data_IF_515491544213
#
_entry.id   IF_515491544213
#
_cell.length_a   1.000
_cell.length_b   1.000
_cell.length_c   1.000
_cell.angle_alpha   90.00
_cell.angle_beta   90.00
_cell.angle_gamma   90.00
#
_symmetry.space_group_name_H-M   'P 1'
#
loop_
_entity.id
_entity.type
_entity.pdbx_description
1 polymer ?
#
# COMPACT_ATOMS: atom_id res chain seq x y z
N UNK A 1 -17.72 -2.04 -45.60
CA UNK A 1 -18.66 -1.73 -43.92
C UNK A 1 -18.53 -2.97 -43.26
N UNK A 2 -17.80 -2.45 -42.10
CA UNK A 2 -16.96 -3.88 -41.34
C UNK A 2 -17.27 -4.85 -41.17
N UNK A 3 -16.95 -6.35 -40.90
CA UNK A 3 -17.38 -7.36 -40.18
C UNK A 3 -17.37 -7.67 -39.06
N UNK A 4 -18.65 -7.82 -38.47
CA UNK A 4 -18.56 -8.25 -36.74
C UNK A 4 -17.46 -9.15 -36.70
N UNK A 5 -16.31 -9.16 -35.53
CA UNK A 5 -16.09 -9.93 -34.43
C UNK A 5 -16.25 -10.65 -33.65
N UNK A 6 -17.34 -11.69 -33.29
CA UNK A 6 -17.83 -12.21 -31.77
C UNK A 6 -16.48 -12.91 -31.29
N UNK A 7 -15.73 -11.90 -30.02
CA UNK A 7 -14.85 -13.05 -29.58
C UNK A 7 -15.89 -14.36 -28.47
N UNK A 8 -15.79 -15.23 -29.09
CA UNK A 8 -16.34 -16.20 -27.67
C UNK A 8 -15.30 -16.39 -26.86
N UNK A 9 -15.55 -15.61 -25.83
CA UNK A 9 -14.95 -15.91 -24.55
C UNK A 9 -15.18 -17.27 -24.02
N UNK A 10 -14.30 -18.29 -23.32
CA UNK A 10 -14.36 -19.30 -23.18
C UNK A 10 -14.95 -19.28 -21.79
N UNK A 11 -15.69 -19.89 -21.47
CA UNK A 11 -16.47 -19.74 -20.05
C UNK A 11 -15.30 -21.15 -19.12
N UNK A 12 -14.74 -19.82 -17.64
CA UNK A 12 -14.15 -20.70 -16.76
C UNK A 12 -14.59 -22.09 -16.60
N UNK A 13 -14.08 -23.16 -16.76
CA UNK A 13 -13.98 -24.61 -16.22
C UNK A 13 -14.11 -24.23 -14.34
N UNK A 14 -15.36 -24.54 -13.72
CA UNK A 14 -14.96 -24.78 -12.40
C UNK A 14 -14.44 -26.27 -12.20
N UNK A 15 -13.74 -26.02 -11.13
CA UNK A 15 -13.22 -26.72 -10.36
C UNK A 15 -11.16 -27.45 -11.12
N UNK A 16 -10.40 -26.60 -11.38
CA UNK A 16 -8.94 -26.33 -11.33
C UNK A 16 -8.44 -26.49 -9.67
N UNK A 17 -7.69 -27.11 -9.38
CA UNK A 17 -7.39 -26.96 -8.45
C UNK A 17 -6.47 -25.08 -8.51
N UNK A 18 -6.31 -24.36 -7.66
CA UNK A 18 -5.42 -23.53 -8.07
C UNK A 18 -4.05 -24.21 -7.87
N UNK A 19 -3.45 -23.44 -9.02
CA UNK A 19 -2.01 -23.62 -9.14
C UNK A 19 -1.34 -22.40 -8.18
N UNK A 20 -0.43 -23.43 -7.56
CA UNK A 20 0.13 -22.69 -6.82
C UNK A 20 1.40 -21.67 -7.35
N UNK A 21 1.35 -20.27 -6.58
CA UNK A 21 1.88 -19.09 -7.62
C UNK A 21 3.15 -19.04 -7.23
N UNK A 22 4.39 -19.59 -8.26
CA UNK A 22 5.11 -19.43 -7.99
C UNK A 22 6.23 -18.30 -7.88
N UNK A 23 6.76 -17.98 -6.92
CA UNK A 23 7.66 -16.65 -6.98
C UNK A 23 8.84 -17.14 -7.22
N UNK A 24 9.80 -16.03 -8.13
CA UNK A 24 11.28 -16.01 -8.14
C UNK A 24 11.75 -15.51 -6.88
N UNK A 25 12.09 -15.97 -5.88
CA UNK A 25 13.04 -15.32 -4.81
C UNK A 25 14.31 -15.48 -4.94
N UNK A 26 14.52 -16.04 -6.18
CA UNK A 26 16.19 -15.22 -5.90
C UNK A 26 16.54 -14.20 -6.67
N UNK A 27 15.50 -14.49 -7.79
CA UNK A 27 15.35 -12.81 -8.76
C UNK A 27 14.94 -12.05 -7.81
N UNK A 28 13.94 -12.03 -6.52
CA UNK A 28 13.36 -11.27 -5.81
C UNK A 28 14.79 -10.79 -4.67
N UNK A 29 16.06 -11.51 -4.48
CA UNK A 29 16.88 -11.48 -3.31
C UNK A 29 18.16 -10.95 -4.47
N UNK A 30 18.55 -10.86 -5.64
CA UNK A 30 19.13 -10.21 -6.63
C UNK A 30 18.50 -8.54 -6.80
N UNK A 31 17.55 -8.50 -7.27
CA UNK A 31 16.73 -7.13 -6.94
C UNK A 31 17.34 -6.27 -5.72
N UNK A 32 17.00 -7.11 -4.56
CA UNK A 32 17.18 -5.86 -3.69
C UNK A 32 18.88 -6.44 -2.90
N UNK A 33 19.37 -6.87 -3.18
CA UNK A 33 20.82 -6.56 -2.73
C UNK A 33 21.48 -5.78 -3.27
N UNK A 34 22.07 -5.21 -2.15
CA UNK A 34 22.49 -3.81 -1.85
C UNK A 34 21.91 -2.36 -2.22
N UNK A 35 20.54 -2.81 -1.90
CA UNK A 35 19.50 -1.61 -2.05
C UNK A 35 19.64 -1.29 -0.38
N UNK A 36 18.87 -0.14 -0.52
CA UNK A 36 18.56 0.34 1.01
C UNK A 36 17.41 0.34 1.14
N UNK A 37 16.58 0.36 2.46
CA UNK A 37 15.52 -0.13 2.70
C UNK A 37 14.55 1.10 3.93
N UNK A 38 14.20 1.78 4.06
CA UNK A 38 13.81 2.19 5.54
C UNK A 38 12.54 1.89 5.66
N UNK A 39 12.35 1.01 6.69
CA UNK A 39 11.07 0.57 7.06
C UNK A 39 10.19 1.84 8.05
N UNK A 40 9.30 1.92 7.44
CA UNK A 40 8.58 2.93 8.09
C UNK A 40 7.47 2.87 9.04
N UNK A 41 7.65 3.36 10.22
CA UNK A 41 6.67 2.34 11.37
C UNK A 41 5.75 3.48 12.02
N UNK A 42 4.82 3.83 11.57
CA UNK A 42 3.73 5.23 11.99
C UNK A 42 3.08 3.96 13.53
N UNK A 43 3.28 5.01 14.75
CA UNK A 43 2.37 4.23 16.13
C UNK A 43 3.74 3.90 17.11
N UNK A 44 3.31 3.84 18.45
CA UNK A 44 4.01 4.07 19.54
C UNK A 44 4.26 2.82 20.10
N UNK A 45 3.96 1.29 19.60
CA UNK A 45 4.10 -0.04 20.33
C UNK A 45 3.53 -0.70 19.17
N UNK A 46 4.13 -2.00 19.21
CA UNK A 46 2.86 -3.29 18.68
C UNK A 46 2.69 -4.29 19.27
N UNK A 47 2.88 -5.46 18.67
CA UNK A 47 2.00 -7.09 19.56
C UNK A 47 3.77 -7.55 19.14
N UNK A 48 3.66 -8.59 20.05
CA UNK A 48 4.91 -10.04 20.34
C UNK A 48 5.01 -10.44 19.06
N UNK A 49 3.71 -10.56 18.37
CA UNK A 49 3.42 -11.47 16.72
C UNK A 49 4.10 -10.40 15.84
N UNK A 50 3.53 -8.68 15.93
CA UNK A 50 4.14 -7.91 14.93
C UNK A 50 6.17 -7.90 15.30
N UNK A 51 6.72 -8.02 16.33
CA UNK A 51 7.91 -7.67 17.08
C UNK A 51 8.86 -9.03 16.24
N UNK A 52 8.30 -10.33 16.36
CA UNK A 52 8.72 -11.00 15.77
C UNK A 52 8.75 -11.63 14.28
N UNK A 53 7.80 -10.80 13.51
CA UNK A 53 7.89 -11.05 12.39
C UNK A 53 8.93 -10.17 12.03
N UNK A 54 8.80 -8.52 12.23
CA UNK A 54 9.59 -7.56 11.94
C UNK A 54 11.24 -7.72 12.04
N UNK A 55 11.53 -8.74 13.80
CA UNK A 55 12.75 -8.50 13.67
C UNK A 55 13.76 -9.65 12.65
N UNK A 56 12.70 -10.76 12.27
CA UNK A 56 13.09 -11.68 11.33
C UNK A 56 13.55 -11.00 10.50
N UNK A 57 12.17 -9.96 9.67
CA UNK A 57 12.58 -9.20 8.24
C UNK A 57 13.76 -8.42 7.91
N UNK A 58 14.09 -7.94 9.35
CA UNK A 58 15.52 -7.37 9.60
C UNK A 58 16.42 -8.26 9.58
N UNK A 59 16.79 -9.34 9.85
CA UNK A 59 17.67 -10.48 9.73
C UNK A 59 17.47 -11.15 8.71
N UNK A 60 16.74 -11.08 7.71
CA UNK A 60 16.68 -11.79 6.58
C UNK A 60 17.41 -10.40 5.51
N UNK A 61 16.82 -9.33 5.35
CA UNK A 61 17.48 -8.45 4.65
C UNK A 61 18.66 -8.25 4.87
N UNK A 62 19.50 -8.24 6.09
CA UNK A 62 20.61 -7.84 6.19
C UNK A 62 21.56 -8.74 5.43
N UNK A 63 21.21 -10.48 6.07
CA UNK A 63 21.98 -11.56 5.49
C UNK A 63 21.58 -11.41 3.72
N UNK A 64 20.81 -10.82 3.08
CA UNK A 64 20.60 -10.76 1.51
C UNK A 64 21.44 -9.60 1.46
N UNK A 65 22.18 -8.63 1.91
CA UNK A 65 22.61 -7.60 1.70
C UNK A 65 22.23 -6.48 1.54
N UNK A 66 21.06 -6.33 1.61
CA UNK A 66 19.95 -4.98 1.48
C UNK A 66 20.94 -4.05 3.34
N UNK A 67 20.79 -2.84 3.33
CA UNK A 67 21.00 -2.00 3.82
C UNK A 67 19.70 -1.46 4.88
N UNK A 68 19.36 -1.58 6.11
CA UNK A 68 18.28 -0.92 6.39
C UNK A 68 17.77 0.18 7.45
N UNK A 69 17.28 0.74 7.94
CA UNK A 69 17.20 2.20 8.45
C UNK A 69 15.96 1.69 8.90
N UNK A 70 15.22 2.22 10.28
CA UNK A 70 14.34 2.30 10.79
C UNK A 70 13.59 3.65 10.91
N UNK A 71 12.64 4.04 10.68
CA UNK A 71 11.80 5.38 10.81
C UNK A 71 10.65 5.07 11.45
N UNK A 72 10.60 5.78 12.81
CA UNK A 72 9.25 5.43 13.72
C UNK A 72 9.00 7.00 14.47
N UNK A 73 8.26 6.83 14.28
CA UNK A 73 7.01 8.39 14.89
C UNK A 73 6.25 8.06 15.63
N UNK A 74 5.48 8.80 16.31
CA UNK A 74 3.65 9.06 16.56
C UNK A 74 3.51 10.18 16.77
N UNK A 75 2.34 10.27 16.94
CA UNK A 75 0.92 11.67 16.71
C UNK A 75 -0.45 11.13 16.82
N UNK A 76 -1.18 11.49 17.66
CA UNK A 76 -2.37 11.15 17.77
C UNK A 76 -3.30 11.54 17.02
N UNK A 77 -2.67 11.68 16.08
CA UNK A 77 -3.48 12.15 14.87
C UNK A 77 -2.67 11.61 13.45
N UNK A 78 -3.00 10.55 12.95
CA UNK A 78 -2.12 9.55 12.22
C UNK A 78 -1.28 10.01 10.79
N UNK A 79 -2.51 11.44 9.87
CA UNK A 79 -1.52 11.97 9.34
C UNK A 79 -0.54 12.81 9.24
N UNK A 80 -0.15 13.08 10.59
CA UNK A 80 0.80 13.94 11.34
C UNK A 80 2.10 12.59 11.49
N UNK A 81 1.87 11.61 12.19
CA UNK A 81 2.22 10.37 12.25
C UNK A 81 3.12 10.26 11.06
N UNK A 82 2.66 9.89 10.08
CA UNK A 82 2.91 9.50 8.74
C UNK A 82 4.16 10.31 7.91
N UNK A 83 3.49 11.68 8.26
CA UNK A 83 4.51 12.91 8.02
C UNK A 83 6.32 12.74 8.87
N UNK A 84 5.90 12.50 9.80
CA UNK A 84 6.86 12.44 11.19
C UNK A 84 8.02 11.27 10.65
N UNK A 85 7.09 10.38 10.16
CA UNK A 85 7.95 8.75 9.92
C UNK A 85 8.68 9.51 8.79
N UNK A 86 8.27 10.39 7.83
CA UNK A 86 9.44 10.95 6.85
C UNK A 86 9.70 11.70 6.86
N UNK A 87 10.54 12.32 8.55
CA UNK A 87 11.04 13.05 9.12
C UNK A 87 11.04 14.64 8.55
N UNK A 88 9.29 14.94 8.53
CA UNK A 88 9.06 15.99 8.27
C UNK A 88 9.05 17.20 9.34
N UNK A 89 9.19 18.67 8.75
CA UNK A 89 9.24 19.77 9.86
C UNK A 89 8.73 20.99 8.90
N UNK A 90 7.53 21.26 9.71
CA UNK A 90 6.56 22.44 9.27
C UNK A 90 6.90 23.88 8.72
N UNK A 91 8.02 23.81 9.47
CA UNK A 91 9.15 24.96 9.14
C UNK A 91 9.24 24.74 7.99
N UNK A 92 9.76 23.54 7.31
CA UNK A 92 10.42 23.49 5.68
C UNK A 92 9.54 24.13 4.64
N UNK A 93 8.18 24.21 4.75
CA UNK A 93 7.23 25.11 3.92
C UNK A 93 7.26 23.08 2.99
N UNK A 94 6.16 23.24 2.09
CA UNK A 94 5.64 22.24 1.39
C UNK A 94 7.00 21.67 0.21
N UNK A 95 7.83 21.95 0.15
CA UNK A 95 9.16 21.34 -1.05
C UNK A 95 10.03 21.19 -0.28
N UNK A 96 9.54 20.65 1.09
CA UNK A 96 10.61 19.43 1.64
C UNK A 96 10.29 18.20 1.22
N UNK A 97 11.37 17.37 0.85
CA UNK A 97 11.50 15.96 1.05
C UNK A 97 11.75 14.44 1.79
N UNK A 98 11.39 13.51 1.61
CA UNK A 98 11.82 12.73 3.23
C UNK A 98 13.21 12.97 3.37
N UNK A 99 13.10 13.21 4.62
CA UNK A 99 14.56 13.41 5.57
C UNK A 99 15.12 14.28 5.46
N UNK A 100 14.91 15.60 4.52
CA UNK A 100 15.54 16.27 3.94
C UNK A 100 16.50 15.79 2.80
N UNK A 101 16.55 14.83 2.61
CA UNK A 101 17.54 14.12 1.48
C UNK A 101 18.61 13.65 2.05
N UNK A 102 18.42 13.80 3.37
CA UNK A 102 20.37 13.04 4.17
C UNK A 102 20.24 12.00 4.13
N UNK A 103 18.93 10.94 4.28
CA UNK A 103 18.80 9.65 4.72
C UNK A 103 19.63 9.15 2.80
N UNK A 104 20.28 8.38 2.87
CA UNK A 104 20.40 7.32 1.33
C UNK A 104 18.88 5.96 1.07
N UNK A 105 18.53 5.64 0.91
CA UNK A 105 17.71 4.69 0.55
C UNK A 105 17.11 4.51 -0.87
N UNK A 106 16.97 3.29 -1.52
CA UNK A 106 16.22 2.89 -2.72
C UNK A 106 14.61 2.71 -2.28
N UNK A 107 13.93 2.46 -1.12
CA UNK A 107 13.00 2.02 -0.94
C UNK A 107 12.60 2.29 0.28
N UNK A 108 10.96 2.78 0.65
CA UNK A 108 10.57 2.97 1.99
C UNK A 108 9.37 1.52 2.09
N UNK A 109 9.87 1.28 2.77
CA UNK A 109 8.53 -0.28 3.30
C UNK A 109 7.68 0.37 4.38
N UNK A 110 6.62 0.66 4.49
CA UNK A 110 5.17 0.90 5.28
C UNK A 110 4.72 -0.17 6.16
N UNK A 111 4.50 -0.34 7.05
CA UNK A 111 4.32 -1.57 7.73
C UNK A 111 3.85 -1.09 9.01
N UNK A 112 2.29 -1.38 9.45
CA UNK A 112 1.46 -0.66 10.53
C UNK A 112 1.10 -1.44 11.58
N UNK A 113 1.30 -1.31 12.75
CA UNK A 113 1.78 -1.96 13.88
C UNK A 113 1.05 -2.99 14.63
N UNK A 114 0.53 -3.02 13.49
CA UNK A 114 -0.85 -4.35 13.97
C UNK A 114 -0.57 -5.35 12.29
N UNK A 115 -0.22 -5.06 11.55
CA UNK A 115 0.06 -6.02 10.08
C UNK A 115 0.98 -7.27 10.36
N UNK A 116 0.53 -8.46 10.67
CA UNK A 116 1.59 -10.06 10.65
C UNK A 116 1.72 -10.47 9.11
N UNK A 117 3.02 -10.15 8.97
CA UNK A 117 3.52 -10.55 7.89
C UNK A 117 5.16 -11.43 7.35
N UNK A 118 5.81 -11.91 6.61
CA UNK A 118 7.06 -12.47 6.75
C UNK A 118 7.63 -11.72 5.74
N UNK A 119 9.17 -12.05 5.53
CA UNK A 119 10.02 -12.03 4.72
C UNK A 119 9.54 -12.04 3.16
N UNK A 120 8.83 -13.35 2.68
CA UNK A 120 8.18 -14.05 1.57
C UNK A 120 7.58 -12.67 0.81
N UNK A 121 6.70 -12.21 1.88
CA UNK A 121 5.73 -11.21 1.09
C UNK A 121 6.01 -10.09 0.98
N UNK A 122 7.51 -9.50 1.56
CA UNK A 122 8.14 -8.34 1.17
C UNK A 122 8.54 -8.94 0.11
N UNK A 123 9.37 -9.81 -0.55
CA UNK A 123 10.23 -10.34 -1.51
C UNK A 123 9.39 -10.73 -3.06
N UNK A 124 8.08 -10.77 -2.70
CA UNK A 124 7.18 -10.59 -3.59
C UNK A 124 6.58 -9.02 -4.09
N UNK A 125 6.81 -7.84 -2.93
CA UNK A 125 7.14 -6.64 -3.47
C UNK A 125 7.95 -6.62 -4.29
N UNK A 126 9.34 -6.76 -3.59
CA UNK A 126 10.06 -6.62 -4.73
C UNK A 126 10.10 -7.07 -6.16
N UNK A 127 9.68 -8.26 -6.47
CA UNK A 127 9.45 -8.75 -7.26
C UNK A 127 8.32 -7.97 -8.60
N UNK A 128 7.70 -7.15 -8.26
CA UNK A 128 6.63 -6.26 -8.80
C UNK A 128 7.41 -5.35 -9.31
N UNK A 129 8.42 -4.84 -9.11
CA UNK A 129 8.99 -3.58 -10.07
C UNK A 129 8.79 -2.16 -10.06
N UNK A 130 7.54 -2.10 -9.47
CA UNK A 130 6.82 -0.77 -9.11
C UNK A 130 7.29 -0.08 -8.14
N UNK A 131 6.81 1.23 -8.71
CA UNK A 131 6.89 2.63 -7.88
C UNK A 131 6.16 2.82 -6.74
N UNK A 132 4.90 1.86 -6.68
CA UNK A 132 4.16 1.98 -5.52
C UNK A 132 3.49 0.57 -5.76
N UNK A 133 4.48 -0.23 -4.83
CA UNK A 133 3.74 -1.87 -4.80
C UNK A 133 2.95 -1.73 -3.57
N UNK A 134 1.79 -2.76 -3.25
CA UNK A 134 1.17 -2.70 -2.30
C UNK A 134 0.95 -4.20 -2.33
N UNK A 135 0.58 -4.79 -0.92
CA UNK A 135 -0.08 -6.08 -0.51
C UNK A 135 -1.71 -5.60 0.11
N UNK A 136 -2.22 -6.52 0.62
CA UNK A 136 -3.71 -6.56 1.10
C UNK A 136 -3.86 -6.82 2.18
N UNK A 137 -4.66 -6.58 3.44
CA UNK A 137 -4.91 -7.05 4.24
C UNK A 137 -6.67 -7.03 4.53
N UNK A 138 -7.09 -7.91 5.34
CA UNK A 138 -8.77 -7.45 5.83
C UNK A 138 -8.87 -6.31 6.38
N UNK A 139 -9.39 -5.72 6.19
CA UNK A 139 -10.33 -4.65 6.89
C UNK A 139 -11.23 -5.00 8.62
N UNK A 140 -10.84 -4.53 9.69
CA UNK A 140 -11.72 -4.92 10.89
C UNK A 140 -13.05 -5.58 10.41
N UNK A 141 -14.09 -5.52 9.61
CA UNK A 141 -14.68 -5.94 9.15
C UNK A 141 -15.06 -7.43 9.03
N UNK A 142 -13.78 -7.86 8.71
CA UNK A 142 -13.75 -9.19 7.97
C UNK A 142 -14.27 -9.31 6.97
N UNK A 143 -14.58 -8.62 6.26
CA UNK A 143 -14.98 -8.18 4.83
C UNK A 143 -14.29 -8.01 3.48
N UNK A 144 -14.09 -6.25 4.12
CA UNK A 144 -13.65 -5.71 2.82
C UNK A 144 -12.33 -5.80 2.84
N UNK A 145 -11.54 -5.28 2.15
CA UNK A 145 -10.01 -5.14 1.89
C UNK A 145 -9.24 -3.86 2.21
N UNK A 146 -7.86 -3.51 2.60
CA UNK A 146 -7.10 -2.18 2.40
C UNK A 146 -7.02 -1.41 1.21
N UNK A 147 -7.61 -2.36 -0.43
CA UNK A 147 -7.48 -1.83 -1.21
C UNK A 147 -8.43 -1.21 -1.96
N UNK A 148 -8.95 -0.39 -2.89
CA UNK A 148 -10.32 0.17 -3.33
C UNK A 148 -10.09 0.74 -4.72
N UNK A 149 -11.20 0.75 -4.91
CA UNK A 149 -11.67 1.51 -6.67
C UNK A 149 -12.50 2.99 -6.33
N UNK A 150 -11.97 3.88 -7.34
CA UNK A 150 -12.81 4.99 -7.48
C UNK A 150 -14.11 4.65 -7.64
N UNK A 151 -15.35 4.80 -7.05
CA UNK A 151 -16.40 5.09 -7.78
C UNK A 151 -16.97 6.74 -8.08
N UNK A 152 -18.25 6.44 -9.13
CA UNK A 152 -18.87 7.63 -9.73
C UNK A 152 -20.11 7.86 -8.57
N UNK A 153 -20.31 9.07 -8.45
CA UNK A 153 -21.54 10.00 -7.53
C UNK A 153 -22.43 8.96 -6.94
N UNK A 154 -23.13 8.29 -8.98
CA UNK A 154 -24.08 7.88 -8.18
C UNK A 154 -23.94 6.30 -7.81
N UNK A 155 -23.11 5.57 -7.95
CA UNK A 155 -22.33 4.30 -7.19
C UNK A 155 -21.58 4.48 -5.81
N UNK A 156 -21.16 5.65 -6.11
CA UNK A 156 -20.96 6.14 -4.74
C UNK A 156 -22.27 6.10 -3.05
N UNK A 157 -23.10 7.22 -3.75
CA UNK A 157 -24.67 6.88 -3.06
C UNK A 157 -25.29 6.13 -2.93
N UNK A 158 -25.23 4.91 -4.24
CA UNK A 158 -25.52 3.73 -3.76
C UNK A 158 -25.08 2.53 -2.87
N UNK A 159 -23.91 2.13 -3.08
CA UNK A 159 -22.82 1.89 -1.98
C UNK A 159 -22.73 2.50 -0.47
N UNK A 160 -23.84 3.49 -0.02
CA UNK A 160 -23.63 3.82 1.46
C UNK A 160 -22.69 4.81 1.60
N UNK A 161 -21.80 5.82 0.88
CA UNK A 161 -20.82 6.69 1.24
C UNK A 161 -19.78 6.14 1.11
N UNK A 162 -19.52 4.33 1.16
CA UNK A 162 -17.83 3.95 1.05
C UNK A 162 -17.63 3.88 -0.23
N UNK A 163 -16.37 3.92 -0.77
CA UNK A 163 -15.57 3.80 -1.89
C UNK A 163 -15.49 1.61 -2.31
N UNK A 164 -15.65 1.39 -3.42
CA UNK A 164 -15.78 0.58 -4.02
C UNK A 164 -14.37 -0.67 -3.40
N UNK A 165 -14.14 -0.93 -2.06
CA UNK A 165 -13.41 -1.93 -1.38
C UNK A 165 -13.14 -3.49 -2.15
N UNK A 166 -12.07 -3.78 -2.71
CA UNK A 166 -12.18 -5.17 -2.83
C UNK A 166 -12.62 -5.75 -1.87
N UNK A 167 -13.03 -6.87 -1.99
CA UNK A 167 -13.06 -8.14 -0.95
C UNK A 167 -12.70 -9.11 -0.78
N UNK A 168 -12.66 -9.62 0.42
CA UNK A 168 -11.86 -10.91 0.11
C UNK A 168 -12.62 -12.25 -0.92
N UNK A 169 -13.42 -11.92 -1.36
CA UNK A 169 -14.33 -12.95 -2.69
C UNK A 169 -13.59 -12.56 -3.62
N UNK A 170 -13.16 -11.13 -3.78
CA UNK A 170 -13.11 -10.41 -5.28
C UNK A 170 -11.90 -10.60 -5.29
N UNK A 171 -10.71 -10.25 -4.24
CA UNK A 171 -9.10 -10.98 -4.38
C UNK A 171 -9.24 -12.53 -4.69
N UNK A 172 -10.23 -13.44 -4.26
CA UNK A 172 -9.67 -14.58 -4.84
C UNK A 172 -9.95 -14.88 -6.14
N UNK A 173 -11.07 -14.23 -6.93
CA UNK A 173 -11.22 -14.09 -8.26
C UNK A 173 -10.01 -13.43 -9.41
N UNK A 174 -8.87 -12.53 -8.61
CA UNK A 174 -7.77 -12.17 -9.27
C UNK A 174 -6.75 -13.17 -9.16
N UNK A 175 -5.69 -12.75 -10.42
CA UNK A 175 -4.51 -14.11 -10.59
C UNK A 175 -3.54 -12.75 -10.59
N UNK A 176 -3.31 -12.03 -11.19
CA UNK A 176 -2.09 -11.38 -11.63
C UNK A 176 -2.02 -10.20 -10.92
N UNK A 177 -1.11 -9.30 -10.77
CA UNK A 177 -1.52 -7.72 -10.02
C UNK A 177 -1.90 -7.10 -11.04
N UNK A 178 -2.84 -6.35 -10.51
CA UNK A 178 -4.05 -5.01 -10.80
C UNK A 178 -3.50 -3.54 -10.34
N UNK A 179 -4.07 -2.71 -11.05
CA UNK A 179 -3.63 -1.20 -10.72
C UNK A 179 -5.10 -1.06 -9.48
N UNK A 180 -5.29 -0.09 -8.47
CA UNK A 180 -6.32 0.69 -7.59
C UNK A 180 -5.96 1.63 -7.22
N UNK A 181 -6.83 2.33 -7.05
CA UNK A 181 -6.98 3.96 -6.76
C UNK A 181 -6.85 4.07 -4.91
N UNK A 182 -6.83 3.57 -4.35
CA UNK A 182 -6.77 3.43 -3.20
C UNK A 182 -5.87 1.91 -2.48
N UNK A 183 -4.73 2.44 -1.78
CA UNK A 183 -4.22 1.40 -0.74
C UNK A 183 -3.75 1.97 0.16
N UNK A 184 -4.53 1.10 1.69
CA UNK A 184 -3.57 0.84 3.18
C UNK A 184 -2.66 1.04 3.08
N UNK A 185 -2.02 1.62 3.70
CA UNK A 185 -0.61 1.56 4.13
C UNK A 185 -0.13 0.95 5.25
N UNK A 186 -0.71 0.14 5.58
CA UNK A 186 -0.30 -1.34 6.34
C UNK A 186 1.08 -2.02 5.92
N UNK A 187 1.01 -2.41 4.53
CA UNK A 187 2.23 -3.48 3.53
C UNK A 187 2.11 -2.74 2.41
N UNK A 188 2.75 -1.52 2.09
CA UNK A 188 3.07 -1.20 1.03
C UNK A 188 4.57 -0.94 0.75
N UNK A 189 5.06 -0.72 -0.25
CA UNK A 189 6.94 -0.47 -0.78
C UNK A 189 6.46 0.56 -1.54
N UNK A 190 7.08 1.89 -1.09
CA UNK A 190 7.37 2.98 -2.21
C UNK A 190 8.67 2.77 -2.41
N UNK A 191 8.91 2.89 -4.06
CA UNK A 191 10.18 3.44 -4.63
C UNK A 191 10.93 5.11 -4.14
N UNK A 192 11.85 4.87 -4.31
CA UNK A 192 12.36 6.68 -4.27
C UNK A 192 12.36 7.38 -5.48
N UNK A 193 11.78 8.45 -5.54
CA UNK A 193 11.41 9.42 -6.48
C UNK A 193 9.63 9.40 -6.41
N UNK A 194 8.65 9.08 -5.70
CA UNK A 194 7.91 8.94 -5.38
C UNK A 194 7.40 10.28 -4.47
N UNK A 195 7.73 10.45 -3.44
CA UNK A 195 7.41 11.01 -2.11
C UNK A 195 8.84 12.48 -2.28
N UNK A 196 9.70 12.03 -3.62
CA UNK A 196 10.05 13.42 -4.05
C UNK A 196 10.06 14.14 -5.17
N UNK A 197 8.79 13.38 -6.01
CA UNK A 197 8.09 14.23 -7.51
C UNK A 197 7.53 15.75 -6.88
N UNK A 198 7.50 16.68 -7.71
CA UNK A 198 7.59 17.98 -7.53
C UNK A 198 6.17 18.00 -7.24
N UNK A 199 5.01 17.03 -7.75
CA UNK A 199 3.61 17.56 -7.16
C UNK A 199 3.46 16.45 -5.72
N UNK A 200 4.32 15.72 -5.30
CA UNK A 200 3.93 15.26 -4.29
C UNK A 200 4.15 16.30 -2.62
N UNK A 201 3.59 16.85 -2.66
CA UNK A 201 4.08 18.25 -1.75
C UNK A 201 3.65 18.05 -0.18
N UNK A 202 4.96 18.48 0.47
CA UNK A 202 4.29 18.42 1.69
C UNK A 202 2.93 19.56 2.19
N UNK A 203 2.44 19.15 2.96
CA UNK A 203 1.91 17.30 3.53
C UNK A 203 1.32 16.63 3.11
N UNK A 204 1.98 15.41 2.87
CA UNK A 204 2.00 14.01 1.90
C UNK A 204 0.68 13.82 2.28
N UNK A 205 0.16 13.48 3.61
CA UNK A 205 -0.69 12.98 3.96
C UNK A 205 -2.20 13.49 4.89
N UNK A 206 -1.81 14.70 3.70
CA UNK A 206 -3.13 15.80 4.02
C UNK A 206 -4.50 15.06 4.31
N UNK A 207 -5.43 15.56 4.92
CA UNK A 207 -6.83 14.68 4.59
C UNK A 207 -7.06 15.79 3.40
N UNK A 208 -8.03 15.18 2.55
CA UNK A 208 -8.88 16.24 1.06
C UNK A 208 -10.46 15.66 1.72
N UNK A 209 -11.14 17.27 0.90
CA UNK A 209 -12.32 17.06 1.14
C UNK A 209 -12.27 16.62 -0.26
N UNK A 210 -13.62 15.49 -0.43
CA UNK A 210 -14.13 14.69 -1.34
C UNK A 210 -15.29 15.58 -1.76
N UNK A 211 -15.53 16.22 -2.64
CA UNK A 211 -16.68 16.97 -3.38
C UNK A 211 -16.74 15.88 -4.85
N UNK A 212 -17.96 15.48 -4.91
CA UNK A 212 -18.76 14.82 -5.87
C UNK A 212 -19.40 15.98 -6.77
N UNK A 213 -19.90 15.51 -8.03
CA UNK A 213 -19.72 16.92 -9.07
C UNK A 213 -21.71 17.42 -8.43
N UNK A 214 -21.93 16.80 -8.07
CA UNK A 214 -23.46 17.81 -7.79
C UNK A 214 -22.70 18.79 -6.66
N UNK A 215 -22.13 18.63 -5.43
CA UNK A 215 -21.78 19.44 -4.33
C UNK A 215 -22.32 19.30 -3.35
N UNK A 216 -23.55 17.93 -4.05
CA UNK A 216 -24.22 17.65 -1.92
C UNK A 216 -24.10 16.77 -1.73
N UNK A 217 -22.46 16.11 -2.11
CA UNK A 217 -22.36 14.90 -1.15
C UNK A 217 -20.89 15.68 -0.98
N UNK A 218 -20.42 15.59 0.10
CA UNK A 218 -19.30 15.99 0.51
C UNK A 218 -18.82 15.10 1.46
N UNK A 219 -17.40 15.00 1.70
CA UNK A 219 -17.09 13.84 2.67
C UNK A 219 -15.32 14.20 2.85
N UNK A 220 -14.60 13.88 3.91
CA UNK A 220 -13.36 14.01 4.05
C UNK A 220 -12.76 12.70 3.85
N UNK A 221 -11.95 11.99 3.09
CA UNK A 221 -11.16 11.13 2.39
C UNK A 221 -9.95 11.03 3.74
N UNK A 222 -9.49 9.38 4.20
CA UNK A 222 -8.37 9.28 4.88
C UNK A 222 -7.35 9.80 4.60
N UNK A 223 -6.21 9.83 5.41
CA UNK A 223 -4.64 10.30 4.79
C UNK A 223 -4.38 9.31 3.64
N UNK A 224 -4.28 7.91 4.38
CA UNK A 224 -3.74 6.89 3.03
C UNK A 224 -4.50 7.13 1.28
N UNK A 225 -6.03 7.72 1.85
CA UNK A 225 -6.43 7.85 0.27
C UNK A 225 -5.90 9.69 -0.34
N UNK A 226 -5.51 10.60 0.55
CA UNK A 226 -4.86 11.32 0.18
C UNK A 226 -4.01 11.04 -0.42
N UNK A 227 -3.04 10.45 0.06
CA UNK A 227 -1.55 10.10 -0.48
C UNK A 227 -1.89 9.28 -1.51
N UNK A 228 -2.66 8.11 -2.34
CA UNK A 228 -3.45 7.94 -3.30
C UNK A 228 -3.21 8.96 -4.55
N UNK A 229 -4.49 9.33 -3.91
CA UNK A 229 -4.95 10.56 -5.09
C UNK A 229 -4.13 11.59 -5.64
N UNK A 230 -3.17 11.98 -4.59
CA UNK A 230 -1.75 12.86 -4.99
C UNK A 230 -0.75 12.16 -5.73
N UNK A 231 -0.76 10.71 -5.44
CA UNK A 231 0.23 9.89 -6.33
C UNK A 231 -0.53 9.72 -7.83
N UNK A 232 -1.61 9.37 -7.76
CA UNK A 232 -2.52 9.05 -9.22
C UNK A 232 -2.03 10.63 -10.29
N UNK A 233 -2.67 11.56 -9.13
CA UNK A 233 -2.82 12.92 -9.88
C UNK A 233 -1.20 13.09 -10.70
N UNK A 234 -0.35 12.92 -9.69
CA UNK A 234 0.98 13.38 -10.07
C UNK A 234 1.75 12.15 -11.73
N UNK A 235 0.64 11.18 -11.76
CA UNK A 235 1.04 10.53 -12.75
C UNK A 235 1.67 8.83 -12.37
N UNK A 236 1.49 8.74 -10.96
CA UNK A 236 2.10 7.42 -10.74
C UNK A 236 0.42 6.17 -10.58
N UNK A 237 0.75 4.83 -11.10
CA UNK A 237 0.06 3.49 -10.86
C UNK A 237 0.44 2.73 -9.26
N UNK A 238 -0.51 2.76 -8.44
CA UNK A 238 -0.95 1.45 -7.72
C UNK A 238 -0.74 0.68 -7.84
N UNK A 239 0.01 -0.18 -7.61
CA UNK A 239 -0.03 -1.47 -7.91
C UNK A 239 -0.46 -2.52 -6.69
N UNK A 240 -1.61 -3.59 -6.99
CA UNK A 240 -1.64 -4.11 -5.54
C UNK A 240 -1.35 -5.59 -6.36
N UNK A 241 -0.43 -6.86 -5.72
CA UNK A 241 -0.96 -8.11 -6.20
C UNK A 241 -2.07 -9.23 -5.24
N UNK A 242 -2.98 -9.29 -5.97
CA UNK A 242 -3.66 -9.91 -5.30
C UNK A 242 -3.33 -11.33 -4.37
N UNK A 243 -2.12 -11.67 -4.47
CA UNK A 243 -1.75 -12.95 -4.08
C UNK A 243 -0.92 -12.80 -2.87
N UNK A 244 -0.66 -11.33 -2.74
CA UNK A 244 0.43 -10.63 -1.27
C UNK A 244 -0.98 -10.36 -0.21
N UNK A 245 -1.24 -11.42 0.26
CA UNK A 245 -2.18 -10.98 1.64
C UNK A 245 -1.52 -10.97 2.59
N UNK A 246 -1.41 -10.43 3.98
CA UNK A 246 -0.76 -10.28 5.12
C UNK A 246 -2.00 -10.06 5.98
N UNK A 247 -1.78 -10.65 7.76
CA UNK A 247 -2.74 -10.63 8.41
C UNK A 247 -2.91 -9.30 9.05
N UNK A 248 -4.09 -8.86 9.59
CA UNK A 248 -4.25 -7.56 10.15
C UNK A 248 -4.95 -7.57 11.71
N UNK A 249 -3.95 -7.87 12.72
CA UNK A 249 -4.58 -7.95 14.23
C UNK A 249 -5.49 -7.14 14.58
N UNK A 250 -6.47 -7.73 15.40
CA UNK A 250 -7.44 -6.74 16.06
C UNK A 250 -7.66 -7.52 17.37
N UNK A 251 -7.51 -6.14 18.64
CA UNK A 251 -7.46 -6.51 19.76
C UNK A 251 -8.78 -6.54 20.59
N UNK A 252 -9.38 -7.59 20.92
CA UNK A 252 -11.00 -7.96 21.69
C UNK A 252 -10.79 -7.28 22.72
N UNK A 253 -11.35 -6.64 23.55
CA UNK A 253 -11.65 -6.62 25.27
C UNK A 253 -13.13 -7.34 25.15
N UNK A 254 -13.08 -8.25 26.92
CA UNK A 254 -13.89 -9.09 26.94
C UNK A 254 -14.26 -8.58 28.23
#
# INVERSE_FOLDING_TARGET
MAKGFTVKAKTPTKGGKKKEIEYDYEKAKEIAKGKAVVLCLPGRGCSYAFMKNFVQLCFDLVQMGVSIQISQDYSSMVNFARCKVLGANVLRGPNQIPWDGKLKYDYQLWIDSDIIFNSAQFLQLILMEKDIAAGWYMTEDGRTTSVAHWLEEQDFRTNGGVMNHETGESMQKRRKPFTVDYTGFGWVLIKKGVFEHPEMKYPWFAPKMQEFESGEVQDMCGEDVSFCLDAIAAGFEIWCDPNIRVGHEKTRVI
#
